data_IF_283684391731
#
_entry.id   IF_283684391731
#
_cell.length_a   1.000
_cell.length_b   1.000
_cell.length_c   1.000
_cell.angle_alpha   90.00
_cell.angle_beta   90.00
_cell.angle_gamma   90.00
#
_symmetry.space_group_name_H-M   'P 1'
#
loop_
_entity.id
_entity.type
_entity.pdbx_description
1 polymer ?
#
# COMPACT_ATOMS: atom_id res chain seq x y z
N UNK A 1 29.17 11.41 -7.89
CA UNK A 1 28.22 10.16 -7.06
C UNK A 1 28.25 8.67 -7.10
N UNK A 2 29.15 7.99 -6.08
CA UNK A 2 29.57 6.98 -6.34
C UNK A 2 28.91 5.96 -6.29
N UNK A 3 27.69 5.10 -5.65
CA UNK A 3 26.52 4.71 -6.08
C UNK A 3 25.35 4.98 -5.92
N UNK A 4 24.44 4.41 -6.77
CA UNK A 4 23.16 4.54 -6.27
C UNK A 4 21.67 3.73 -6.63
N UNK A 5 21.58 3.19 -5.28
CA UNK A 5 20.60 1.96 -5.17
C UNK A 5 19.23 2.13 -5.46
N UNK A 6 18.47 1.69 -6.52
CA UNK A 6 17.28 1.95 -7.31
C UNK A 6 16.24 0.45 -7.26
N UNK A 7 15.14 0.27 -7.63
CA UNK A 7 14.14 -0.79 -7.87
C UNK A 7 14.24 -1.48 -6.62
N UNK A 8 14.61 -2.79 -5.69
CA UNK A 8 13.99 -3.64 -4.95
C UNK A 8 14.52 -3.13 -3.66
N UNK A 9 16.55 -3.27 -4.03
CA UNK A 9 16.96 -2.82 -2.81
C UNK A 9 16.75 -1.09 -2.37
N UNK A 10 16.40 -0.11 -3.42
CA UNK A 10 15.98 1.27 -2.72
C UNK A 10 14.74 0.82 -1.93
N UNK A 11 13.87 -0.18 -2.53
CA UNK A 11 12.58 -0.01 -1.73
C UNK A 11 12.55 -0.89 -0.28
N UNK A 12 13.21 -2.09 -0.32
CA UNK A 12 13.37 -2.52 0.72
C UNK A 12 14.09 -1.38 1.79
N UNK A 13 15.22 -0.81 1.59
CA UNK A 13 15.76 0.28 2.23
C UNK A 13 14.95 1.34 2.64
N UNK A 14 14.38 2.10 1.81
CA UNK A 14 12.91 2.76 2.53
C UNK A 14 11.67 2.36 3.34
N UNK A 15 11.57 1.15 3.05
CA UNK A 15 10.20 0.75 3.63
C UNK A 15 11.13 0.39 5.23
N UNK A 16 12.40 0.32 5.37
CA UNK A 16 12.87 0.21 6.96
C UNK A 16 13.57 1.25 7.68
N UNK A 17 14.05 2.17 6.79
CA UNK A 17 14.32 3.34 7.49
C UNK A 17 13.43 4.46 7.88
N UNK A 18 13.80 5.20 9.13
CA UNK A 18 12.63 6.03 9.51
C UNK A 18 12.97 7.32 8.25
N UNK A 19 12.24 7.86 7.80
CA UNK A 19 12.12 8.79 6.86
C UNK A 19 11.81 10.29 7.94
N UNK A 20 12.72 10.70 8.80
CA UNK A 20 12.68 11.96 9.57
C UNK A 20 12.84 13.27 8.46
N UNK A 21 11.33 13.91 8.47
CA UNK A 21 11.44 15.53 7.59
C UNK A 21 12.60 15.72 8.29
N UNK A 22 13.58 15.86 7.15
CA UNK A 22 15.07 16.74 7.55
C UNK A 22 14.35 18.08 7.34
N UNK A 23 14.13 18.77 8.21
CA UNK A 23 14.46 20.40 8.45
C UNK A 23 14.90 21.41 7.40
N UNK A 24 14.20 22.18 6.67
CA UNK A 24 15.19 22.30 5.22
C UNK A 24 15.49 21.27 4.19
N UNK A 25 14.53 20.63 3.40
CA UNK A 25 14.56 20.43 2.07
C UNK A 25 15.37 19.58 1.97
N UNK A 26 15.03 18.29 1.38
CA UNK A 26 15.59 17.31 0.07
C UNK A 26 15.80 18.13 -0.98
N UNK A 27 16.89 19.03 -0.96
CA UNK A 27 17.45 19.81 -2.00
C UNK A 27 18.50 18.30 -2.46
N UNK A 28 18.42 17.55 -3.31
CA UNK A 28 19.10 16.73 -4.11
C UNK A 28 18.91 16.95 -5.04
N UNK A 29 19.40 18.00 -5.71
CA UNK A 29 19.75 18.75 -7.31
C UNK A 29 20.57 17.92 -7.85
N UNK A 30 20.73 16.64 -7.41
CA UNK A 30 20.99 15.38 -8.36
C UNK A 30 19.97 15.44 -9.66
N UNK A 31 20.58 15.69 -10.74
CA UNK A 31 19.17 15.20 -12.28
C UNK A 31 20.42 14.35 -12.61
N UNK A 32 21.16 13.59 -12.55
CA UNK A 32 22.28 12.99 -13.34
C UNK A 32 21.99 11.62 -12.57
N UNK A 33 22.05 10.16 -13.26
CA UNK A 33 22.39 8.99 -13.01
C UNK A 33 23.95 9.10 -12.63
N UNK A 34 24.36 8.13 -12.02
CA UNK A 34 25.91 7.83 -12.01
C UNK A 34 26.23 7.08 -13.37
N UNK A 35 27.35 7.57 -13.99
CA UNK A 35 27.75 7.62 -15.57
C UNK A 35 28.19 5.73 -15.71
N UNK A 36 28.96 5.67 -14.62
CA UNK A 36 30.10 4.32 -14.43
C UNK A 36 29.65 3.77 -13.47
N UNK A 37 29.17 1.98 -13.74
CA UNK A 37 29.42 1.25 -12.70
C UNK A 37 30.37 1.48 -11.63
N UNK A 38 30.24 0.83 -10.00
CA UNK A 38 31.03 1.21 -9.05
C UNK A 38 31.62 0.04 -9.32
N UNK A 39 33.09 0.73 -8.01
CA UNK A 39 33.97 -0.62 -8.32
C UNK A 39 33.18 -1.68 -7.78
N UNK A 40 34.04 -3.14 -7.93
CA UNK A 40 33.40 -4.45 -6.96
C UNK A 40 33.58 -4.14 -5.42
N UNK A 41 34.80 -3.11 -4.87
CA UNK A 41 34.76 -3.16 -3.76
C UNK A 41 33.94 -2.42 -2.95
N UNK A 42 33.64 -1.05 -3.63
CA UNK A 42 32.67 -0.05 -3.37
C UNK A 42 30.98 -0.67 -3.07
N UNK A 43 30.47 -1.39 -4.65
CA UNK A 43 29.37 -2.38 -4.07
C UNK A 43 29.27 -3.30 -2.44
N UNK A 44 30.56 -3.98 -2.57
CA UNK A 44 30.81 -5.06 -1.38
C UNK A 44 30.50 -4.58 -0.15
N UNK A 45 31.27 -3.07 0.15
CA UNK A 45 30.81 -2.54 1.52
C UNK A 45 29.83 -1.86 1.67
N UNK A 46 29.14 -1.39 0.30
CA UNK A 46 27.64 -0.57 0.42
C UNK A 46 26.58 -1.78 0.55
N UNK A 47 27.55 -2.89 0.61
CA UNK A 47 25.73 -3.92 0.63
C UNK A 47 26.12 -4.67 2.03
N UNK A 48 27.06 -5.00 2.90
CA UNK A 48 27.52 -4.97 3.91
C UNK A 48 26.70 -4.32 4.79
N UNK A 49 26.91 -3.01 4.31
CA UNK A 49 26.36 -1.60 5.16
C UNK A 49 25.12 -1.91 5.11
N UNK A 50 24.45 -2.25 4.14
CA UNK A 50 22.92 -2.27 3.65
C UNK A 50 22.36 -3.45 4.51
N UNK A 51 22.97 -4.66 4.70
CA UNK A 51 22.80 -5.88 4.92
C UNK A 51 21.52 -5.66 6.11
N UNK A 52 21.40 -4.93 7.32
CA UNK A 52 20.10 -4.91 8.54
C UNK A 52 18.87 -4.45 7.67
N UNK A 53 19.17 -3.92 6.17
CA UNK A 53 17.97 -2.97 5.94
C UNK A 53 17.02 -3.86 4.32
N UNK A 54 18.04 -4.98 4.43
CA UNK A 54 17.21 -5.92 3.09
C UNK A 54 16.97 -7.45 3.53
N UNK A 55 16.37 -7.67 2.93
CA UNK A 55 15.39 -9.26 3.01
C UNK A 55 16.66 -10.17 3.07
N UNK A 56 16.49 -11.28 3.86
CA UNK A 56 17.09 -12.36 4.23
C UNK A 56 17.54 -12.92 2.81
N UNK A 57 18.43 -13.37 2.55
CA UNK A 57 18.81 -13.91 1.32
C UNK A 57 19.29 -12.78 -0.03
N UNK A 58 19.60 -11.66 0.55
CA UNK A 58 19.52 -10.52 -0.55
C UNK A 58 20.56 -10.48 -0.84
N UNK A 59 21.59 -11.39 -2.35
CA UNK A 59 22.68 -11.28 -2.48
C UNK A 59 23.68 -10.41 -3.40
N UNK A 60 22.50 -9.45 -4.09
CA UNK A 60 22.76 -8.50 -5.07
C UNK A 60 22.11 -7.20 -4.06
N UNK A 61 23.16 -5.86 -4.84
CA UNK A 61 22.16 -4.77 -5.02
C UNK A 61 21.75 -4.34 -6.06
N UNK A 62 20.36 -3.70 -6.54
CA UNK A 62 20.13 -3.27 -7.86
C UNK A 62 20.85 -1.87 -7.54
N UNK A 63 21.45 -1.62 -8.71
CA UNK A 63 22.11 0.32 -9.20
C UNK A 63 22.03 0.40 -10.10
N UNK A 64 21.59 1.99 -10.34
CA UNK A 64 21.86 2.00 -11.17
C UNK A 64 22.51 3.36 -11.75
N UNK A 65 22.46 3.41 -13.90
CA UNK A 65 23.88 4.13 -14.44
C UNK A 65 23.51 4.36 -15.64
N UNK A 66 23.96 5.39 -16.08
CA UNK A 66 23.30 5.91 -17.02
C UNK A 66 23.93 5.72 -18.61
N UNK A 67 25.48 4.82 -18.18
CA UNK A 67 26.05 4.67 -19.80
C UNK A 67 26.75 3.36 -19.71
N UNK A 68 25.78 3.21 -21.18
CA UNK A 68 25.62 1.55 -21.87
C UNK A 68 26.91 1.07 -21.78
N UNK A 69 28.21 2.04 -22.34
CA UNK A 69 29.41 1.84 -22.44
C UNK A 69 30.60 1.28 -21.45
N UNK A 70 29.98 1.48 -20.10
CA UNK A 70 30.41 1.41 -18.95
C UNK A 70 30.09 0.28 -17.82
N UNK A 71 28.60 -0.09 -18.45
CA UNK A 71 28.29 -1.55 -17.85
C UNK A 71 29.23 -2.78 -17.77
N UNK A 72 29.41 -2.99 -16.38
CA UNK A 72 30.04 -3.95 -16.17
C UNK A 72 29.63 -4.92 -15.52
N UNK A 73 29.51 -6.44 -15.49
CA UNK A 73 28.79 -7.18 -14.48
C UNK A 73 29.95 -6.84 -12.87
N UNK A 74 28.87 -6.65 -11.90
CA UNK A 74 29.93 -6.97 -10.73
C UNK A 74 29.11 -8.15 -9.79
N UNK A 75 29.63 -8.72 -9.03
CA UNK A 75 29.24 -10.15 -8.84
C UNK A 75 27.80 -10.02 -7.89
N UNK A 76 28.15 -9.04 -7.08
CA UNK A 76 27.23 -8.19 -5.92
C UNK A 76 26.43 -7.28 -6.57
N UNK A 77 26.14 -6.73 -7.73
CA UNK A 77 25.00 -5.96 -8.24
C UNK A 77 24.38 -6.84 -9.31
N UNK A 78 23.32 -6.05 -9.47
CA UNK A 78 22.00 -5.98 -10.66
C UNK A 78 22.20 -4.52 -10.86
N UNK A 79 22.68 -4.12 -12.15
CA UNK A 79 23.18 -3.05 -12.68
C UNK A 79 22.07 -2.51 -13.79
N UNK A 80 20.96 -1.42 -13.58
CA UNK A 80 19.68 -1.37 -14.45
C UNK A 80 20.60 0.26 -15.41
N UNK A 81 20.17 -0.08 -16.55
CA UNK A 81 20.34 0.97 -16.80
C UNK A 81 18.94 2.20 -16.94
N UNK A 82 19.60 3.50 -16.60
CA UNK A 82 18.72 4.84 -16.89
C UNK A 82 19.22 5.54 -17.98
N UNK A 83 18.81 5.98 -18.97
CA UNK A 83 19.27 7.00 -20.33
C UNK A 83 18.07 7.90 -20.29
N UNK A 84 17.23 7.97 -19.63
CA UNK A 84 15.65 9.12 -19.54
C UNK A 84 16.00 10.17 -18.36
N UNK A 85 15.70 11.42 -19.08
CA UNK A 85 16.19 12.87 -18.38
C UNK A 85 15.05 12.55 -17.16
N UNK A 86 15.50 12.46 -15.49
CA UNK A 86 14.58 12.12 -14.45
C UNK A 86 14.73 13.72 -14.06
N UNK A 87 13.27 13.73 -13.17
CA UNK A 87 13.38 15.42 -12.65
C UNK A 87 14.36 15.10 -11.27
N UNK A 88 14.14 16.66 -11.29
CA UNK A 88 15.41 16.91 -9.91
C UNK A 88 14.54 16.45 -8.68
N UNK A 89 15.29 15.64 -7.48
CA UNK A 89 15.15 14.64 -6.70
C UNK A 89 14.64 13.48 -6.98
N UNK A 90 14.91 13.11 -8.02
CA UNK A 90 14.79 11.50 -8.17
C UNK A 90 15.86 10.33 -7.85
N UNK A 91 16.80 11.02 -7.28
CA UNK A 91 17.88 10.34 -6.36
C UNK A 91 18.03 10.99 -5.18
N UNK A 92 18.36 10.65 -3.83
CA UNK A 92 18.25 11.36 -2.34
C UNK A 92 19.58 10.83 -2.14
N UNK A 93 20.58 11.94 -1.42
CA UNK A 93 21.65 11.39 -0.84
C UNK A 93 21.51 10.75 0.85
N UNK A 94 22.19 9.67 1.07
CA UNK A 94 21.77 9.14 2.76
C UNK A 94 23.59 8.22 2.86
N UNK A 95 23.37 7.73 3.91
CA UNK A 95 24.79 7.38 4.63
C UNK A 95 23.77 6.27 5.40
N UNK A 96 24.66 5.14 5.33
CA UNK A 96 24.44 3.66 6.15
C UNK A 96 25.95 3.42 6.81
N UNK A 97 26.27 2.94 7.62
CA UNK A 97 27.44 2.54 8.21
C UNK A 97 28.87 3.37 8.03
N UNK A 98 28.55 5.28 7.79
CA UNK A 98 29.65 5.85 7.64
C UNK A 98 29.50 5.45 6.26
N UNK A 99 29.02 5.28 5.42
CA UNK A 99 29.21 4.91 3.80
C UNK A 99 28.09 5.74 3.03
N UNK A 100 28.13 6.64 2.03
CA UNK A 100 27.49 7.70 1.56
C UNK A 100 27.12 7.10 0.13
N UNK A 101 25.77 7.17 -0.17
CA UNK A 101 25.48 6.88 -1.56
C UNK A 101 23.96 7.75 -1.30
N UNK A 102 23.52 7.19 -2.62
CA UNK A 102 22.39 7.75 -3.15
C UNK A 102 21.18 6.51 -3.58
N UNK A 103 19.49 7.21 -3.15
CA UNK A 103 18.55 6.76 -2.60
C UNK A 103 17.81 7.05 -4.14
N UNK A 104 17.10 6.13 -5.15
CA UNK A 104 16.38 6.39 -6.17
C UNK A 104 14.91 6.96 -5.11
N UNK A 105 14.51 7.98 -5.51
CA UNK A 105 13.41 8.49 -4.87
C UNK A 105 11.62 7.60 -4.38
N UNK A 106 11.18 7.67 -3.44
CA UNK A 106 10.25 6.67 -3.36
C UNK A 106 9.26 6.95 -4.46
N UNK A 107 9.27 8.18 -5.62
CA UNK A 107 8.43 8.23 -6.71
C UNK A 107 8.90 7.50 -7.95
N UNK A 108 10.44 7.52 -8.08
CA UNK A 108 11.28 6.82 -8.83
C UNK A 108 11.32 5.26 -8.53
N UNK A 109 11.31 5.14 -7.40
CA UNK A 109 10.97 3.65 -7.16
C UNK A 109 10.08 3.09 -7.31
N UNK A 110 8.98 3.84 -7.10
CA UNK A 110 7.44 3.26 -8.20
C UNK A 110 7.77 3.37 -9.91
N UNK A 111 8.19 3.90 -9.98
CA UNK A 111 8.14 3.96 -11.49
C UNK A 111 9.30 2.40 -12.07
N UNK A 112 10.06 2.12 -11.03
CA UNK A 112 11.33 1.52 -11.15
C UNK A 112 10.40 -0.43 -11.28
N UNK A 113 9.60 -0.71 -10.07
CA UNK A 113 9.05 -1.54 -9.71
C UNK A 113 8.32 -1.78 -10.55
N UNK A 114 7.60 -0.76 -11.37
CA UNK A 114 6.91 -1.06 -12.41
C UNK A 114 7.20 -2.34 -13.57
N UNK A 115 8.53 -2.20 -14.02
CA UNK A 115 9.19 -3.32 -14.87
C UNK A 115 9.59 -4.41 -13.79
N UNK A 116 9.03 -4.75 -12.64
CA UNK A 116 10.07 -6.15 -11.72
C UNK A 116 8.97 -6.41 -11.05
N UNK A 117 7.22 -6.48 -10.98
CA UNK A 117 5.98 -6.64 -10.69
C UNK A 117 5.27 -6.94 -11.48
N UNK A 118 4.23 -7.48 -10.78
CA UNK A 118 2.91 -7.52 -11.55
C UNK A 118 2.00 -6.06 -10.87
N UNK A 119 0.30 -5.97 -11.81
CA UNK A 119 0.00 -4.52 -11.35
C UNK A 119 -0.42 -4.90 -10.17
N UNK A 120 -1.11 -5.80 -9.29
CA UNK A 120 -1.42 -6.09 -8.23
C UNK A 120 0.07 -5.99 -6.88
N UNK A 121 0.75 -6.41 -7.44
CA UNK A 121 2.12 -5.99 -6.61
C UNK A 121 2.24 -4.42 -6.96
N UNK A 122 2.47 -4.10 -7.72
CA UNK A 122 2.71 -2.38 -8.04
C UNK A 122 1.39 -1.56 -7.00
N UNK A 123 0.75 -1.99 -7.18
CA UNK A 123 -0.66 -1.17 -6.27
C UNK A 123 -0.19 -1.93 -4.68
N UNK A 124 0.43 -3.02 -4.10
CA UNK A 124 1.04 -2.88 -3.08
C UNK A 124 1.97 -2.00 -2.64
N UNK A 125 3.09 -2.28 -3.93
CA UNK A 125 4.20 -1.08 -3.23
C UNK A 125 3.59 0.04 -3.09
N UNK A 126 3.19 0.81 -4.13
CA UNK A 126 2.56 2.04 -4.26
C UNK A 126 1.58 2.52 -2.82
N UNK A 127 1.09 1.51 -2.02
CA UNK A 127 0.61 1.53 -0.62
C UNK A 127 1.56 1.46 0.21
N UNK A 128 2.57 0.81 0.35
CA UNK A 128 4.00 0.36 0.99
C UNK A 128 4.59 2.27 1.41
N UNK A 129 4.55 2.89 0.28
CA UNK A 129 4.95 4.10 0.13
C UNK A 129 4.72 4.91 0.12
N UNK A 130 3.10 4.88 0.19
CA UNK A 130 2.24 6.25 0.96
C UNK A 130 1.69 5.54 2.20
N UNK A 131 2.42 4.67 2.91
CA UNK A 131 1.75 4.18 4.35
C UNK A 131 2.17 5.26 5.11
N UNK A 132 1.65 5.21 6.77
CA UNK A 132 1.96 5.72 7.71
C UNK A 132 2.90 4.71 8.78
N UNK A 133 3.78 3.74 7.78
CA UNK A 133 3.95 2.65 8.42
C UNK A 133 5.42 2.66 8.07
N UNK A 134 6.39 1.82 8.88
CA UNK A 134 7.97 1.21 8.23
C UNK A 134 7.72 -0.43 8.57
N UNK A 135 8.43 -1.17 8.02
CA UNK A 135 8.44 -2.27 7.90
C UNK A 135 9.87 -2.68 9.32
N UNK A 136 9.74 -3.59 10.13
CA UNK A 136 10.14 -3.84 10.86
C UNK A 136 10.19 -5.44 11.82
N UNK A 137 10.99 -6.35 10.78
CA UNK A 137 10.82 -7.96 11.07
C UNK A 137 10.85 -7.80 12.78
N UNK A 138 11.63 -7.27 13.60
CA UNK A 138 11.71 -7.34 15.23
C UNK A 138 10.43 -7.39 15.84
N UNK A 139 9.57 -6.63 15.19
CA UNK A 139 8.09 -6.08 15.70
C UNK A 139 6.97 -7.25 15.66
N UNK A 140 6.43 -6.99 16.77
CA UNK A 140 5.22 -8.16 16.66
C UNK A 140 3.89 -7.60 15.43
N UNK A 141 4.18 -8.26 14.33
CA UNK A 141 3.16 -7.86 13.10
C UNK A 141 3.76 -7.20 11.80
N UNK A 142 5.00 -7.31 12.27
CA UNK A 142 5.85 -6.90 11.37
C UNK A 142 6.74 -5.73 10.56
N UNK A 143 5.68 -4.89 11.30
CA UNK A 143 5.71 -2.78 11.20
C UNK A 143 5.90 -2.48 12.27
N UNK A 144 6.10 -0.83 12.19
CA UNK A 144 5.98 0.29 13.44
C UNK A 144 5.33 1.54 12.60
N UNK A 145 4.37 2.74 13.18
CA UNK A 145 4.03 3.12 12.62
C UNK A 145 4.90 4.56 12.61
N UNK A 146 4.95 5.22 11.82
CA UNK A 146 5.55 6.81 11.21
C UNK A 146 4.79 7.38 12.08
N UNK A 147 5.25 8.17 12.95
CA UNK A 147 5.06 8.98 13.78
C UNK A 147 5.98 10.21 13.78
N UNK A 148 5.48 11.37 14.92
CA UNK A 148 6.25 12.48 14.81
C UNK A 148 6.80 13.31 13.85
N UNK A 149 8.17 13.03 13.76
CA UNK A 149 9.80 13.16 13.04
C UNK A 149 8.97 12.51 11.15
N UNK A 150 8.70 11.24 11.80
CA UNK A 150 8.66 9.67 11.02
C UNK A 150 7.65 10.20 10.35
N UNK A 151 7.99 10.77 9.36
CA UNK A 151 6.36 11.00 8.20
C UNK A 151 6.54 9.98 6.24
N UNK A 152 4.98 9.94 6.09
CA UNK A 152 5.37 9.11 4.77
C UNK A 152 6.16 9.39 4.07
N UNK A 153 6.77 8.36 3.45
CA UNK A 153 7.87 8.43 2.09
C UNK A 153 7.09 9.71 1.09
N UNK A 154 6.06 9.23 0.68
CA UNK A 154 5.58 10.42 -0.11
C UNK A 154 4.24 10.06 -0.18
N UNK A 155 3.04 10.66 -1.05
CA UNK A 155 2.13 10.40 -1.34
C UNK A 155 1.55 10.37 -2.77
N UNK A 156 0.39 9.79 -2.83
CA UNK A 156 -0.38 9.54 -4.10
C UNK A 156 -0.32 10.86 -4.95
N UNK A 157 -0.48 11.91 -4.78
CA UNK A 157 -0.51 13.06 -5.11
C UNK A 157 1.21 13.66 -5.51
N UNK A 158 1.95 13.38 -4.88
CA UNK A 158 3.41 13.26 -5.08
C UNK A 158 3.90 12.66 -6.48
N UNK A 159 3.60 10.68 -6.08
CA UNK A 159 3.80 9.76 -6.87
C UNK A 159 3.11 10.66 -8.65
N UNK A 160 1.90 10.65 -8.33
CA UNK A 160 1.41 11.50 -9.57
C UNK A 160 1.90 12.60 -10.23
N UNK A 161 2.20 13.60 -9.60
CA UNK A 161 3.24 15.06 -9.94
C UNK A 161 4.47 14.59 -10.67
N UNK A 162 5.25 13.69 -9.95
CA UNK A 162 6.22 12.98 -10.15
C UNK A 162 5.89 12.31 -11.81
N UNK A 163 5.23 11.32 -11.83
CA UNK A 163 4.68 10.35 -13.25
C UNK A 163 4.90 11.97 -14.40
N UNK A 164 3.82 12.82 -13.86
CA UNK A 164 3.40 13.70 -14.87
C UNK A 164 4.62 14.77 -16.03
N UNK A 165 5.83 14.61 -14.86
CA UNK A 165 6.77 15.04 -15.45
C UNK A 165 8.16 14.63 -16.05
N UNK A 166 7.54 13.33 -16.25
CA UNK A 166 8.60 12.56 -16.94
C UNK A 166 8.44 12.81 -18.81
N UNK A 167 9.46 12.33 -19.17
CA UNK A 167 9.21 12.78 -20.96
C UNK A 167 8.28 11.79 -21.54
N UNK A 168 8.21 12.23 -22.82
CA UNK A 168 6.97 11.01 -23.53
C UNK A 168 7.79 10.10 -23.65
N UNK A 169 7.17 8.56 -24.30
CA UNK A 169 7.85 7.51 -24.06
C UNK A 169 8.92 7.00 -22.80
N UNK A 170 8.83 7.72 -21.71
CA UNK A 170 9.40 6.77 -20.73
C UNK A 170 8.43 5.28 -20.29
N UNK A 171 9.26 4.62 -20.12
CA UNK A 171 8.91 3.08 -20.09
C UNK A 171 8.31 3.17 -18.87
N UNK A 172 7.32 2.24 -18.68
CA UNK A 172 6.37 1.80 -18.00
C UNK A 172 5.36 2.75 -17.28
N UNK A 173 5.63 4.07 -17.74
CA UNK A 173 4.85 5.39 -16.94
C UNK A 173 3.28 4.86 -16.97
N UNK A 174 2.83 4.18 -18.35
CA UNK A 174 1.37 3.81 -18.41
C UNK A 174 0.66 2.72 -17.02
N UNK A 175 1.99 2.15 -17.25
CA UNK A 175 1.52 0.44 -16.05
C UNK A 175 1.28 1.21 -14.30
N UNK A 176 2.66 2.27 -14.42
CA UNK A 176 2.59 3.00 -12.98
C UNK A 176 1.36 3.76 -12.51
N UNK A 177 1.07 4.52 -13.87
CA UNK A 177 -0.22 5.82 -13.60
C UNK A 177 -1.83 4.39 -13.44
N UNK A 178 -1.86 3.52 -14.21
CA UNK A 178 -3.14 2.29 -13.85
C UNK A 178 -2.75 1.73 -12.35
N UNK A 179 -1.66 1.62 -12.13
CA UNK A 179 -1.66 1.21 -10.66
C UNK A 179 -1.95 1.98 -9.72
N UNK A 180 -1.54 3.56 -9.51
CA UNK A 180 -1.57 4.42 -8.95
C UNK A 180 -3.33 4.97 -8.80
N UNK A 181 -4.03 4.31 -9.52
CA UNK A 181 -5.44 4.82 -9.59
C UNK A 181 -6.69 4.07 -8.28
N UNK A 182 -5.46 3.32 -7.93
CA UNK A 182 -6.19 2.04 -6.79
C UNK A 182 -5.29 2.38 -5.45
N UNK A 183 -4.06 3.15 -5.69
CA UNK A 183 -3.30 3.36 -4.21
C UNK A 183 -3.93 4.42 -3.72
N UNK A 184 -4.03 4.46 -1.75
CA UNK A 184 -4.97 5.54 -1.05
C UNK A 184 -3.40 5.30 -0.08
N UNK A 185 -3.51 6.72 0.05
CA UNK A 185 -2.69 7.15 1.49
C UNK A 185 -2.81 6.73 2.82
N UNK A 186 -1.94 6.49 3.98
CA UNK A 186 -2.35 6.54 5.27
C UNK A 186 -2.72 5.01 5.58
N UNK A 187 -2.25 4.38 4.78
CA UNK A 187 -2.28 2.92 5.87
C UNK A 187 -1.54 2.91 6.97
N UNK A 188 -2.08 1.56 8.06
CA UNK A 188 -0.96 2.07 9.14
C UNK A 188 -0.10 0.92 9.41
N UNK A 189 -0.85 -0.30 8.60
CA UNK A 189 -0.16 -1.72 8.37
C UNK A 189 -0.32 -2.31 6.97
N UNK A 190 1.09 -2.80 6.45
CA UNK A 190 0.61 -4.37 5.44
C UNK A 190 -0.41 -4.50 5.38
N UNK A 191 -1.20 -5.11 6.37
CA UNK A 191 -2.30 -5.96 6.40
C UNK A 191 -4.12 -4.89 6.12
N UNK A 192 -4.06 -3.59 6.63
CA UNK A 192 -4.75 -2.66 5.91
C UNK A 192 -4.42 -2.91 4.68
N UNK A 193 -3.55 -2.31 4.13
CA UNK A 193 -3.19 -1.99 2.67
C UNK A 193 -3.68 -3.42 1.87
N UNK A 194 -3.22 -4.45 2.34
CA UNK A 194 -4.25 -5.54 1.67
C UNK A 194 -5.58 -5.70 1.95
N UNK A 195 -6.23 -5.12 3.07
CA UNK A 195 -7.77 -5.40 3.57
C UNK A 195 -8.12 -4.29 2.22
N UNK A 196 -7.59 -3.03 2.50
CA UNK A 196 -8.33 -1.99 1.14
C UNK A 196 -7.79 -2.11 -0.06
N UNK A 197 -7.15 -3.11 -0.56
CA UNK A 197 -6.79 -3.80 -1.76
C UNK A 197 -7.67 -4.45 -2.31
N UNK A 198 -8.20 -5.63 -1.15
CA UNK A 198 -9.39 -6.65 -1.49
C UNK A 198 -10.64 -6.20 -1.43
N UNK A 199 -11.29 -5.17 -0.87
CA UNK A 199 -12.27 -4.28 -0.63
C UNK A 199 -12.31 -3.57 -1.73
N UNK A 200 -11.40 -2.43 -2.20
CA UNK A 200 -11.69 -1.81 -3.18
C UNK A 200 -11.39 -1.76 -4.57
N UNK A 201 -10.35 -3.08 -5.08
CA UNK A 201 -9.96 -3.28 -6.14
C UNK A 201 -10.99 -3.35 -7.13
N UNK A 202 -10.90 -3.46 -8.76
CA UNK A 202 -11.66 -4.44 -9.27
C UNK A 202 -11.71 -5.24 -9.19
N UNK A 203 -12.96 -6.24 -9.97
CA UNK A 203 -13.39 -7.59 -9.59
C UNK A 203 -12.47 -8.38 -10.74
N UNK A 204 -11.56 -7.59 -11.92
CA UNK A 204 -10.77 -8.43 -12.88
C UNK A 204 -8.99 -8.26 -12.24
N UNK A 205 -8.88 -7.23 -11.27
CA UNK A 205 -7.89 -7.36 -10.60
C UNK A 205 -8.09 -8.43 -8.89
N UNK A 206 -9.06 -8.68 -8.90
CA UNK A 206 -9.18 -9.93 -7.79
C UNK A 206 -10.06 -9.28 -6.43
N UNK A 207 -10.09 -7.85 -6.68
CA UNK A 207 -11.33 -7.35 -5.38
C UNK A 207 -12.34 -7.52 -5.76
N UNK A 208 -13.18 -6.66 -4.72
CA UNK A 208 -14.61 -7.17 -4.25
C UNK A 208 -15.28 -5.74 -5.16
N UNK A 209 -14.82 -4.75 -5.27
CA UNK A 209 -15.05 -3.43 -5.88
C UNK A 209 -16.19 -2.68 -4.53
N UNK A 210 -15.82 -2.51 -3.69
CA UNK A 210 -17.02 -2.30 -3.04
C UNK A 210 -17.62 -0.89 -2.92
N UNK A 211 -16.46 -0.36 -3.42
CA UNK A 211 -16.48 1.51 -3.39
C UNK A 211 -15.55 2.04 -3.75
N UNK A 212 -15.29 3.57 -3.18
CA UNK A 212 -14.75 4.16 -2.82
C UNK A 212 -14.04 4.11 -1.71
N UNK A 213 -12.18 3.76 -1.58
CA UNK A 213 -11.62 3.63 -0.03
C UNK A 213 -10.91 4.70 -0.31
N UNK A 214 -11.05 4.73 1.57
CA UNK A 214 -10.23 5.67 1.98
C UNK A 214 -9.55 5.09 3.41
N UNK A 215 -8.06 5.07 3.71
CA UNK A 215 -7.51 4.91 4.62
C UNK A 215 -7.22 6.22 5.90
N UNK A 216 -8.04 5.57 6.95
CA UNK A 216 -7.64 6.12 8.42
C UNK A 216 -9.00 7.88 8.52
N UNK A 217 -10.15 7.61 7.59
CA UNK A 217 -10.77 8.99 7.63
C UNK A 217 -11.15 9.61 8.56
N UNK A 218 -11.04 10.61 9.08
CA UNK A 218 -11.93 11.31 10.69
C UNK A 218 -13.22 11.33 9.88
N UNK A 219 -14.03 10.62 10.75
CA UNK A 219 -15.42 10.92 10.56
C UNK A 219 -16.42 11.21 11.88
N UNK A 220 -17.34 11.87 11.89
CA UNK A 220 -18.08 12.43 12.84
C UNK A 220 -19.02 11.96 12.67
N UNK A 221 -19.85 11.80 13.70
CA UNK A 221 -20.87 10.63 14.32
C UNK A 221 -21.85 11.95 15.21
N UNK A 222 -22.67 12.10 14.85
CA UNK A 222 -23.82 12.94 15.51
C UNK A 222 -24.34 11.83 16.55
N UNK A 223 -23.98 12.56 17.84
CA UNK A 223 -24.19 11.80 19.33
C UNK A 223 -25.56 12.70 20.25
N UNK A 224 -25.99 13.20 19.63
CA UNK A 224 -27.13 13.99 20.45
C UNK A 224 -26.94 15.48 20.55
N UNK A 225 -27.57 16.15 21.72
CA UNK A 225 -27.77 17.63 22.08
C UNK A 225 -26.96 17.37 23.50
N UNK A 226 -26.17 18.91 23.80
CA UNK A 226 -25.84 18.73 25.48
C UNK A 226 -27.37 19.43 25.86
N UNK A 227 -26.52 19.73 27.19
CA UNK A 227 -27.47 20.40 27.79
C UNK A 227 -27.89 21.80 28.16
N UNK A 228 -26.98 22.22 26.59
CA UNK A 228 -26.67 23.77 26.30
C UNK A 228 -27.65 23.85 24.95
N UNK A 229 -27.87 22.53 24.32
CA UNK A 229 -28.80 22.69 23.32
C UNK A 229 -27.93 22.46 21.88
N UNK A 230 -26.43 22.47 22.02
CA UNK A 230 -25.52 22.62 21.27
C UNK A 230 -25.33 20.78 20.94
N UNK A 231 -25.40 20.58 18.95
CA UNK A 231 -24.96 19.41 19.16
C UNK A 231 -23.66 18.45 18.85
N UNK A 232 -23.79 17.26 19.61
CA UNK A 232 -22.52 16.72 20.10
C UNK A 232 -22.61 15.87 19.04
N UNK A 233 -20.90 15.80 18.82
CA UNK A 233 -20.19 14.74 17.73
C UNK A 233 -18.82 14.20 18.17
N UNK A 234 -19.21 13.00 17.72
CA UNK A 234 -17.76 11.88 18.34
C UNK A 234 -17.37 11.48 17.33
N UNK A 235 -15.78 11.52 17.19
CA UNK A 235 -14.57 11.94 16.06
C UNK A 235 -14.68 9.71 16.26
N UNK A 236 -14.41 9.68 15.14
CA UNK A 236 -14.43 8.01 14.63
C UNK A 236 -13.07 7.81 13.89
N UNK A 237 -12.51 7.16 13.59
CA UNK A 237 -11.57 6.96 12.89
C UNK A 237 -11.15 5.43 12.07
N UNK A 238 -12.17 5.07 11.34
CA UNK A 238 -11.54 3.46 11.05
C UNK A 238 -11.02 3.28 9.97
N UNK A 239 -9.91 2.15 10.20
CA UNK A 239 -8.39 1.81 9.14
C UNK A 239 -9.37 1.81 7.72
N UNK A 240 -10.17 1.28 7.04
CA UNK A 240 -10.78 1.66 5.96
C UNK A 240 -12.18 1.92 6.23
N UNK A 241 -12.50 3.16 5.39
CA UNK A 241 -13.91 3.60 4.86
C UNK A 241 -14.05 3.45 3.63
N UNK A 242 -15.37 2.51 2.94
CA UNK A 242 -15.34 2.69 1.90
C UNK A 242 -17.06 3.26 1.78
N UNK A 243 -17.11 4.31 0.82
CA UNK A 243 -18.26 4.59 0.45
C UNK A 243 -18.68 3.90 -1.01
N UNK A 244 -20.22 3.81 -1.09
CA UNK A 244 -20.81 3.44 -2.37
C UNK A 244 -22.13 3.59 -2.57
N UNK A 245 -22.63 4.25 -3.75
CA UNK A 245 -24.04 4.07 -3.91
C UNK A 245 -24.65 2.62 -4.42
N UNK A 246 -25.49 2.79 -3.14
CA UNK A 246 -26.90 1.21 -3.47
C UNK A 246 -27.38 1.09 -4.51
N UNK A 247 -27.96 -0.15 -4.30
CA UNK A 247 -29.20 -0.17 -5.74
C UNK A 247 -30.23 1.18 -5.68
N UNK A 248 -30.71 1.73 -4.89
CA UNK A 248 -31.68 2.95 -4.68
C UNK A 248 -30.92 4.38 -4.96
N UNK A 249 -29.74 4.11 -5.24
CA UNK A 249 -28.96 5.49 -5.47
C UNK A 249 -28.19 6.38 -4.09
N UNK A 250 -28.69 5.39 -3.21
CA UNK A 250 -28.60 5.96 -2.11
C UNK A 250 -26.93 5.88 -1.65
N UNK A 251 -26.27 7.19 -0.81
CA UNK A 251 -24.80 6.64 -0.51
C UNK A 251 -24.70 6.28 0.79
N UNK A 252 -24.37 4.77 1.30
CA UNK A 252 -23.73 4.32 2.29
C UNK A 252 -21.78 4.20 2.74
N UNK A 253 -22.00 3.98 3.82
CA UNK A 253 -20.88 3.90 3.78
C UNK A 253 -20.78 2.75 5.09
N UNK A 254 -19.42 2.27 5.07
CA UNK A 254 -18.87 0.95 5.95
C UNK A 254 -17.46 1.49 6.03
N UNK A 255 -17.42 1.45 7.83
CA UNK A 255 -16.11 1.50 8.27
C UNK A 255 -15.71 -0.20 8.58
N UNK A 256 -14.57 0.09 8.62
CA UNK A 256 -13.50 -1.42 9.04
C UNK A 256 -12.36 -1.42 9.56
N UNK A 257 -12.55 -1.66 10.56
CA UNK A 257 -11.47 -1.92 11.89
C UNK A 257 -10.86 -3.27 11.78
N UNK A 258 -9.22 -3.26 11.54
CA UNK A 258 -8.60 -4.67 11.74
C UNK A 258 -7.70 -4.41 12.99
N UNK A 259 -8.09 -5.60 14.00
CA UNK A 259 -8.38 -6.34 15.23
C UNK A 259 -6.78 -7.16 15.08
N UNK A 260 -5.37 -7.09 15.45
CA UNK A 260 -4.14 -7.89 14.74
C UNK A 260 -4.53 -8.66 16.40
N UNK A 261 -5.01 -8.24 17.35
CA UNK A 261 -4.76 -9.15 18.49
C UNK A 261 -5.88 -9.39 19.75
N UNK A 262 -6.77 -10.36 18.69
CA UNK A 262 -8.26 -10.87 18.59
C UNK A 262 -8.04 -11.64 20.03
N UNK A 263 -6.67 -12.62 20.50
CA UNK A 263 -7.03 -12.99 21.59
C UNK A 263 -6.03 -12.41 22.76
N UNK A 264 -6.90 -12.18 23.93
CA UNK A 264 -7.25 -11.78 25.52
C UNK A 264 -8.11 -10.49 25.80
N UNK A 265 -9.01 -10.07 25.89
CA UNK A 265 -9.57 -9.42 26.69
C UNK A 265 -11.23 -9.12 26.66
N UNK A 266 -12.24 -9.74 26.90
CA UNK A 266 -13.80 -10.45 26.68
C UNK A 266 -14.61 -9.31 27.54
N UNK A 267 -13.96 -8.62 28.59
CA UNK A 267 -15.65 -7.60 29.25
C UNK A 267 -15.59 -6.76 28.47
N UNK A 268 -14.33 -5.83 28.83
CA UNK A 268 -14.31 -4.20 28.99
C UNK A 268 -14.64 -4.17 27.36
N UNK A 269 -13.96 -4.84 26.47
CA UNK A 269 -14.06 -4.57 24.95
C UNK A 269 -15.46 -4.89 24.46
N UNK A 270 -16.06 -5.63 25.41
CA UNK A 270 -17.58 -5.97 24.62
C UNK A 270 -18.78 -4.74 24.70
N UNK A 271 -18.50 -4.25 26.10
CA UNK A 271 -19.12 -2.83 26.33
C UNK A 271 -19.14 -1.92 25.31
N UNK A 272 -17.68 -1.59 24.89
CA UNK A 272 -17.13 -0.35 24.04
C UNK A 272 -17.62 -0.75 22.87
N UNK A 273 -17.66 -2.55 22.39
CA UNK A 273 -18.00 -2.98 21.14
C UNK A 273 -20.32 -2.57 21.30
N UNK A 274 -20.55 -2.65 21.84
CA UNK A 274 -22.19 -2.34 22.36
C UNK A 274 -21.88 -0.78 22.39
N UNK A 275 -21.70 0.25 22.79
CA UNK A 275 -21.49 1.58 22.49
C UNK A 275 -21.55 2.01 21.42
N UNK A 276 -20.37 1.21 20.59
CA UNK A 276 -19.88 1.93 19.20
C UNK A 276 -21.23 1.66 18.14
N UNK A 277 -21.55 0.30 18.67
CA UNK A 277 -22.96 -0.16 17.55
C UNK A 277 -24.07 1.00 18.27
N UNK A 278 -24.69 1.11 18.97
CA UNK A 278 -25.61 2.26 19.57
C UNK A 278 -25.45 3.48 19.21
N UNK A 279 -24.16 4.04 19.07
CA UNK A 279 -23.86 5.40 18.03
C UNK A 279 -23.94 5.69 16.70
N UNK A 280 -23.85 4.36 16.67
CA UNK A 280 -23.76 4.34 15.21
C UNK A 280 -25.16 3.89 14.17
N UNK A 281 -25.90 3.13 14.89
CA UNK A 281 -27.28 2.42 14.54
C UNK A 281 -28.23 3.58 14.25
N UNK A 282 -28.21 4.82 14.95
CA UNK A 282 -28.99 6.02 14.32
C UNK A 282 -28.29 6.26 13.37
N UNK A 283 -27.16 6.36 12.21
CA UNK A 283 -27.11 7.00 11.64
C UNK A 283 -28.05 6.53 10.25
N UNK A 284 -28.12 4.99 10.24
CA UNK A 284 -29.16 4.05 9.09
C UNK A 284 -28.78 3.98 7.84
N UNK A 285 -26.95 4.92 7.33
CA UNK A 285 -26.56 4.76 6.25
C UNK A 285 -24.82 4.25 6.28
N UNK A 286 -24.45 4.39 7.31
CA UNK A 286 -23.31 3.87 8.03
C UNK A 286 -23.40 2.52 9.29
N UNK A 287 -22.61 1.87 8.64
CA UNK A 287 -22.15 0.49 9.22
C UNK A 287 -20.84 0.06 9.81
N UNK A 288 -20.07 -0.33 10.79
CA UNK A 288 -19.20 -0.66 11.21
C UNK A 288 -18.72 -1.82 11.28
N UNK A 289 -17.94 -2.48 10.60
CA UNK A 289 -17.17 -4.18 11.47
C UNK A 289 -15.52 -3.60 11.42
N UNK A 290 -15.51 -5.11 12.44
CA UNK A 290 -13.87 -5.28 12.61
C UNK A 290 -13.66 -6.74 12.01
N UNK A 291 -12.72 -6.49 11.31
CA UNK A 291 -12.19 -8.20 10.77
C UNK A 291 -10.94 -8.45 12.19
N UNK A 292 -10.69 -9.46 12.45
CA UNK A 292 -9.83 -10.39 13.18
C UNK A 292 -8.82 -10.67 12.40
N UNK A 293 -7.66 -11.06 12.92
CA UNK A 293 -6.49 -11.95 12.38
C UNK A 293 -7.32 -13.45 11.73
N UNK A 294 -8.02 -13.50 12.47
CA UNK A 294 -8.59 -15.32 11.76
C UNK A 294 -9.72 -14.82 10.71
N UNK A 295 -10.51 -13.54 10.99
CA UNK A 295 -10.84 -13.33 9.64
C UNK A 295 -10.39 -12.88 8.34
N UNK A 296 -9.01 -12.66 8.47
CA UNK A 296 -8.12 -11.87 7.67
C UNK A 296 -7.60 -13.28 7.16
N UNK A 297 -7.16 -13.84 8.03
CA UNK A 297 -6.11 -15.23 7.54
C UNK A 297 -6.94 -16.35 6.78
N UNK A 298 -8.59 -16.75 7.32
CA UNK A 298 -9.27 -17.96 6.60
C UNK A 298 -9.70 -17.12 5.42
N UNK A 299 -9.49 -17.14 4.21
CA UNK A 299 -10.26 -17.10 2.88
C UNK A 299 -11.94 -17.00 3.04
N UNK A 300 -12.24 -18.04 3.73
CA UNK A 300 -13.78 -17.95 3.96
C UNK A 300 -14.61 -17.32 4.59
N UNK A 301 -13.65 -17.07 6.01
CA UNK A 301 -14.24 -15.94 6.74
C UNK A 301 -14.60 -14.23 6.06
N UNK A 302 -13.04 -14.19 5.40
CA UNK A 302 -12.99 -13.29 4.63
C UNK A 302 -14.19 -13.07 3.64
N UNK A 303 -13.92 -13.57 2.83
CA UNK A 303 -15.53 -13.59 1.68
C UNK A 303 -16.80 -13.51 2.22
N UNK A 304 -16.64 -13.84 3.60
CA UNK A 304 -18.59 -13.71 4.22
C UNK A 304 -18.42 -12.75 4.75
N UNK A 305 -17.03 -11.86 5.32
CA UNK A 305 -17.16 -10.74 5.62
C UNK A 305 -17.07 -9.64 4.63
N UNK A 306 -16.81 -9.60 3.45
CA UNK A 306 -16.72 -8.57 2.39
C UNK A 306 -18.43 -9.05 1.51
N UNK A 307 -18.87 -10.47 1.93
CA UNK A 307 -20.71 -10.37 1.52
C UNK A 307 -21.41 -9.63 2.29
N UNK A 308 -20.90 -9.21 3.95
CA UNK A 308 -22.04 -8.71 4.63
C UNK A 308 -21.43 -7.48 4.49
N UNK A 309 -20.96 -6.46 4.01
CA UNK A 309 -20.12 -5.27 3.93
C UNK A 309 -20.57 -4.75 2.43
N UNK A 310 -20.78 -5.79 1.31
CA UNK A 310 -21.79 -5.61 0.11
C UNK A 310 -23.13 -5.52 0.34
N UNK A 311 -23.95 -6.26 1.68
CA UNK A 311 -25.12 -6.06 1.68
C UNK A 311 -25.33 -5.25 2.08
N UNK A 312 -24.15 -4.28 3.60
CA UNK A 312 -24.49 -2.88 4.12
C UNK A 312 -24.55 -1.66 3.49
N UNK A 313 -24.06 -1.87 2.34
CA UNK A 313 -23.49 -1.04 1.34
C UNK A 313 -24.74 -0.86 0.29
N UNK A 314 -25.71 -1.46 0.21
CA UNK A 314 -26.82 -2.28 -0.28
C UNK A 314 -26.67 -2.59 -2.08
N UNK A 315 -25.31 -2.61 -1.92
CA UNK A 315 -24.55 -3.55 -3.40
C UNK A 315 -25.64 -4.89 -4.31
N UNK A 316 -25.23 -5.16 -5.01
CA UNK A 316 -26.24 -6.14 -5.62
C UNK A 316 -25.01 -7.57 -4.35
N UNK A 317 -25.24 -8.67 -4.50
CA UNK A 317 -24.30 -9.46 -3.82
C UNK A 317 -23.56 -10.48 -5.02
N UNK A 318 -24.58 -10.28 -6.13
CA UNK A 318 -23.42 -10.77 -7.02
C UNK A 318 -23.40 -10.57 -8.72
N UNK A 319 -22.22 -10.64 -9.32
CA UNK A 319 -22.34 -9.83 -10.30
C UNK A 319 -23.50 -9.48 -11.08
N UNK A 320 -23.85 -8.59 -12.33
CA UNK A 320 -24.63 -8.84 -13.16
C UNK A 320 -23.86 -9.48 -14.60
N UNK A 321 -24.95 -11.09 -14.25
CA UNK A 321 -24.35 -11.79 -15.64
C UNK A 321 -25.70 -11.39 -16.79
N UNK A 322 -25.43 -11.63 -18.09
CA UNK A 322 -26.33 -11.59 -19.07
C UNK A 322 -27.29 -12.89 -19.63
N UNK A 323 -26.76 -13.63 -18.60
CA UNK A 323 -27.75 -15.01 -19.20
C UNK A 323 -27.88 -15.64 -17.85
N UNK A 324 -28.89 -17.18 -17.64
CA UNK A 324 -29.14 -17.67 -16.75
C UNK A 324 -28.06 -17.94 -15.86
N UNK A 325 -28.32 -18.09 -14.30
CA UNK A 325 -27.06 -18.17 -13.58
C UNK A 325 -26.59 -19.59 -13.53
N UNK A 326 -27.50 -20.43 -13.86
CA UNK A 326 -27.14 -22.31 -14.26
C UNK A 326 -26.49 -22.44 -15.17
N UNK A 327 -26.66 -21.67 -16.41
CA UNK A 327 -26.09 -21.82 -17.19
C UNK A 327 -24.29 -22.17 -17.52
N UNK A 328 -23.32 -22.93 -17.66
CA UNK A 328 -21.82 -23.59 -17.35
C UNK A 328 -21.02 -22.39 -18.07
N UNK A 329 -21.52 -21.25 -18.86
CA UNK A 329 -21.08 -20.21 -19.35
C UNK A 329 -21.26 -19.15 -17.80
N UNK A 330 -22.07 -18.94 -17.12
CA UNK A 330 -22.25 -17.85 -15.89
C UNK A 330 -22.08 -18.97 -14.67
N UNK A 331 -21.34 -20.38 -14.45
CA UNK A 331 -20.86 -20.48 -13.49
C UNK A 331 -19.07 -20.49 -13.73
N UNK A 332 -18.55 -20.61 -14.92
CA UNK A 332 -17.53 -20.13 -15.31
C UNK A 332 -17.24 -18.82 -14.99
N UNK A 333 -17.71 -18.10 -15.02
CA UNK A 333 -17.54 -16.45 -15.02
C UNK A 333 -17.25 -16.24 -13.65
N UNK A 334 -18.41 -17.07 -12.72
CA UNK A 334 -18.26 -16.92 -11.26
C UNK A 334 -17.24 -17.38 -10.53
N UNK A 335 -16.70 -19.29 -11.05
CA UNK A 335 -15.41 -19.34 -10.53
C UNK A 335 -14.05 -18.74 -11.05
N UNK A 336 -13.61 -18.13 -11.81
CA UNK A 336 -13.05 -17.35 -12.53
C UNK A 336 -13.10 -16.28 -11.39
N UNK A 337 -13.77 -15.04 -11.10
CA UNK A 337 -13.86 -14.37 -10.19
C UNK A 337 -13.60 -14.27 -9.33
N UNK A 338 -14.07 -15.82 -8.75
CA UNK A 338 -13.96 -16.56 -7.09
C UNK A 338 -12.35 -16.92 -7.39
N UNK A 339 -11.30 -18.04 -8.35
CA UNK A 339 -10.25 -17.45 -8.45
C UNK A 339 -9.31 -16.55 -8.25
N UNK A 340 -9.80 -15.63 -9.02
CA UNK A 340 -9.09 -14.21 -8.91
C UNK A 340 -8.73 -13.85 -7.62
N UNK A 341 -10.05 -13.96 -6.82
CA UNK A 341 -10.32 -13.13 -5.76
C UNK A 341 -9.40 -14.06 -4.75
N UNK A 342 -9.31 -15.17 -4.78
CA UNK A 342 -8.60 -16.02 -3.87
C UNK A 342 -6.79 -15.69 -4.34
N UNK A 343 -6.55 -15.75 -5.75
CA UNK A 343 -5.16 -15.31 -5.82
C UNK A 343 -4.51 -14.11 -5.39
N UNK A 344 -5.57 -12.96 -5.66
CA UNK A 344 -4.98 -11.53 -4.78
C UNK A 344 -5.31 -12.06 -3.40
N UNK A 345 -6.29 -12.38 -2.75
CA UNK A 345 -5.91 -12.41 -1.08
C UNK A 345 -4.83 -13.16 -0.51
N UNK A 346 -4.42 -14.54 -1.48
CA UNK A 346 -3.42 -15.30 -0.83
C UNK A 346 -1.85 -14.60 -1.33
N UNK A 347 -1.81 -13.31 -1.79
CA UNK A 347 -0.75 -12.37 -2.54
C UNK A 347 -0.67 -11.65 -1.06
N UNK A 348 -1.92 -10.50 -0.71
CA UNK A 348 -2.30 -9.69 -0.15
C UNK A 348 -1.93 -9.99 1.39
N UNK A 349 -2.67 -10.94 2.16
CA UNK A 349 -3.47 -11.53 3.16
C UNK A 349 -3.00 -12.55 3.59
N UNK A 350 -2.65 -13.69 2.62
CA UNK A 350 -2.61 -15.36 3.00
C UNK A 350 -1.16 -15.06 3.67
N UNK A 351 -0.94 -16.40 3.92
CA UNK A 351 0.67 -16.94 3.95
C UNK A 351 1.70 -16.67 3.12
N UNK A 352 1.57 -16.43 1.97
CA UNK A 352 2.07 -16.35 1.17
C UNK A 352 2.31 -14.79 0.25
N UNK A 353 2.23 -14.02 1.36
CA UNK A 353 2.08 -12.23 1.63
C UNK A 353 3.23 -11.88 0.74
N UNK A 354 3.01 -11.11 -0.12
CA UNK A 354 3.79 -10.30 -0.87
C UNK A 354 4.97 -9.42 0.64
N UNK A 355 6.14 -9.91 0.48
CA UNK A 355 7.51 -9.60 1.32
C UNK A 355 7.29 -8.49 0.18
N UNK A 356 7.40 -7.62 1.03
CA UNK A 356 7.75 -5.82 0.82
C UNK A 356 9.38 -5.38 0.72
#
# INVERSE_FOLDING_TARGET
>A
MQVCISHRTALSYLLRVPNVARGAGRISRARAVPRACPSSQEVRRLRDALEPYLPEGASKLDIVVSDRGRLHQTEDARVHLCTAELPSGSFVPDVAMGIGFHVSSPELVFLQMAEEVELDQLIYVGFALCSSFRLDDLEPGGCVQREGRDQPLTSVARIRSYLGRLPEGTRNVAIAKRALEHVRDGARSPSESGIAMAVGLPVRLGGHSLGETRMNPEMRIYDGVDARGTARWITRIPDILVTARGRSGEVRRAGIDFDANSTHSAPARAAADVERRNLIAPDGRFAHFTLTSDDVSNYVAFRRAMDRIRRALGQREKPRLRGNRDSADSQRILADVWSCQFELWKRVLGADRLRL
#
